data_IF_297164242411
#
_entry.id   IF_297164242411
#
_cell.length_a   1.000
_cell.length_b   1.000
_cell.length_c   1.000
_cell.angle_alpha   90.00
_cell.angle_beta   90.00
_cell.angle_gamma   90.00
#
_symmetry.space_group_name_H-M   'P 1'
#
loop_
_entity.id
_entity.type
_entity.pdbx_description
1 polymer ?
#
# COMPACT_ATOMS: atom_id res chain seq x y z
N UNK A 1 21.61 8.01 -13.64
CA UNK A 1 21.90 6.47 -14.39
C UNK A 1 21.78 5.49 -13.54
N UNK A 2 20.19 4.65 -13.97
CA UNK A 2 20.11 3.68 -12.88
C UNK A 2 20.83 2.99 -12.75
N UNK A 3 20.97 1.77 -11.56
CA UNK A 3 21.94 1.12 -11.48
C UNK A 3 20.50 -0.18 -12.19
N UNK A 4 21.11 -0.69 -13.24
CA UNK A 4 20.60 -1.90 -13.68
C UNK A 4 20.05 -3.53 -12.99
N UNK A 5 20.76 -3.21 -11.42
CA UNK A 5 20.80 -4.21 -10.46
C UNK A 5 20.07 -3.87 -9.14
N UNK A 6 19.69 -2.77 -8.96
CA UNK A 6 18.80 -2.38 -8.07
C UNK A 6 17.27 -2.72 -7.92
N UNK A 7 17.03 -3.96 -6.64
CA UNK A 7 15.93 -4.78 -6.53
C UNK A 7 15.69 -3.63 -5.65
N UNK A 8 14.30 -3.52 -6.17
CA UNK A 8 13.36 -2.86 -4.92
C UNK A 8 12.53 -3.79 -3.95
N UNK A 9 11.99 -4.62 -4.51
CA UNK A 9 11.48 -6.31 -3.74
C UNK A 9 11.78 -7.08 -4.62
N UNK A 10 11.51 -8.29 -3.93
CA UNK A 10 11.49 -9.85 -4.50
C UNK A 10 10.60 -10.84 -4.35
N UNK A 11 10.28 -11.77 -5.50
CA UNK A 11 9.22 -12.60 -4.55
C UNK A 11 9.36 -13.86 -3.57
N UNK A 12 11.11 -13.67 -3.51
CA UNK A 12 11.63 -14.74 -2.64
C UNK A 12 11.55 -13.39 -1.06
N UNK A 13 11.74 -12.65 -1.04
CA UNK A 13 11.44 -11.55 0.29
C UNK A 13 9.92 -11.99 0.76
N UNK A 14 8.92 -11.29 0.04
CA UNK A 14 7.77 -11.76 -0.09
C UNK A 14 7.07 -13.28 0.54
N UNK A 15 7.93 -14.26 -0.11
CA UNK A 15 7.74 -15.66 0.41
C UNK A 15 8.49 -15.70 1.80
N UNK A 16 9.45 -15.23 2.13
CA UNK A 16 9.81 -14.78 3.43
C UNK A 16 9.14 -15.25 4.48
N UNK A 17 8.51 -13.91 4.34
CA UNK A 17 7.27 -12.74 5.21
C UNK A 17 6.04 -14.18 5.31
N UNK A 18 5.91 -14.75 3.86
CA UNK A 18 4.41 -15.51 3.73
C UNK A 18 4.94 -16.63 4.94
N UNK A 19 5.99 -17.48 5.31
CA UNK A 19 6.50 -18.58 5.66
C UNK A 19 6.64 -18.02 7.36
N UNK A 20 7.22 -16.65 7.46
CA UNK A 20 6.88 -16.34 8.82
C UNK A 20 5.63 -16.56 9.22
N UNK A 21 4.42 -15.73 8.45
CA UNK A 21 3.48 -15.71 8.94
C UNK A 21 2.46 -16.97 9.22
N UNK A 22 2.60 -18.09 8.31
CA UNK A 22 2.63 -19.58 8.33
C UNK A 22 3.45 -20.01 9.68
N UNK A 23 4.55 -19.82 10.29
CA UNK A 23 4.67 -20.37 10.92
C UNK A 23 4.66 -20.17 12.88
N UNK A 24 3.84 -18.62 12.61
CA UNK A 24 2.92 -18.50 13.55
C UNK A 24 1.71 -18.59 13.73
N UNK A 25 1.39 -19.14 14.85
CA UNK A 25 -0.71 -19.27 15.31
C UNK A 25 -0.66 -18.16 15.63
N UNK A 26 -1.48 -16.78 14.38
CA UNK A 26 -1.85 -15.32 14.50
C UNK A 26 -2.73 -15.31 15.17
N UNK A 27 -2.69 -14.70 16.45
CA UNK A 27 -3.83 -14.06 16.91
C UNK A 27 -4.63 -12.92 17.24
N UNK A 28 -5.62 -12.41 16.16
CA UNK A 28 -5.66 -10.61 16.04
C UNK A 28 -5.95 -10.59 16.84
N UNK A 29 -6.31 -10.78 18.58
CA UNK A 29 -6.25 -10.07 19.76
C UNK A 29 -4.85 -9.82 20.28
N UNK A 30 -3.58 -10.75 19.60
CA UNK A 30 -2.58 -10.63 20.27
C UNK A 30 -1.58 -9.11 19.31
N UNK A 31 -0.87 -8.57 20.39
CA UNK A 31 -0.30 -7.40 19.90
C UNK A 31 1.12 -7.87 19.13
N UNK A 32 1.84 -9.31 18.92
CA UNK A 32 2.94 -9.75 18.39
C UNK A 32 2.28 -10.48 17.02
N UNK A 33 1.08 -10.40 16.94
CA UNK A 33 0.58 -11.30 15.43
C UNK A 33 0.22 -9.62 15.22
N UNK A 34 -0.30 -8.72 15.56
CA UNK A 34 -0.47 -7.54 14.72
C UNK A 34 0.32 -6.57 14.65
N UNK A 35 1.85 -6.90 15.20
CA UNK A 35 3.04 -6.53 14.33
C UNK A 35 3.77 -6.79 13.89
N UNK A 36 3.46 -8.30 13.48
CA UNK A 36 4.17 -9.09 12.31
C UNK A 36 3.36 -8.60 11.06
N UNK A 37 1.76 -8.32 11.80
CA UNK A 37 1.35 -7.99 10.05
C UNK A 37 1.31 -6.64 9.61
N UNK A 38 1.79 -5.59 10.69
CA UNK A 38 2.12 -4.43 10.26
C UNK A 38 3.70 -4.47 9.63
N UNK A 39 4.39 -5.41 10.02
CA UNK A 39 6.10 -5.45 9.49
C UNK A 39 6.02 -5.74 8.19
N UNK A 40 4.83 -7.02 8.09
CA UNK A 40 4.63 -7.04 6.39
C UNK A 40 4.33 -5.85 5.65
N UNK A 41 3.18 -5.34 5.84
CA UNK A 41 2.84 -4.07 5.44
C UNK A 41 4.16 -3.04 5.20
N UNK A 42 4.55 -2.61 5.78
CA UNK A 42 5.08 -2.05 5.94
C UNK A 42 6.22 -2.14 5.23
N UNK A 43 6.90 -3.13 5.32
CA UNK A 43 8.20 -3.68 4.46
C UNK A 43 7.55 -2.94 2.69
N UNK A 44 6.53 -3.74 2.26
CA UNK A 44 6.29 -3.77 1.10
C UNK A 44 5.57 -2.18 0.70
N UNK A 45 5.51 -1.00 1.97
CA UNK A 45 5.57 0.48 1.65
C UNK A 45 6.50 0.86 1.39
N UNK A 46 7.42 0.30 2.30
CA UNK A 46 8.97 1.23 2.31
C UNK A 46 9.73 0.94 0.69
N UNK A 47 8.94 -0.63 0.19
CA UNK A 47 9.92 -0.63 -1.02
C UNK A 47 9.16 0.27 -2.18
N UNK A 48 8.23 0.68 -1.77
CA UNK A 48 7.42 1.45 -2.78
C UNK A 48 7.94 3.01 -2.88
N UNK A 49 7.56 2.88 -1.69
CA UNK A 49 8.46 4.53 -1.18
C UNK A 49 10.06 5.09 -1.32
N UNK A 50 10.68 3.60 -1.78
CA UNK A 50 11.99 3.39 -2.09
C UNK A 50 12.25 3.78 -3.79
N UNK A 51 11.24 3.17 -4.38
CA UNK A 51 10.95 3.48 -5.98
C UNK A 51 10.77 4.84 -6.16
N UNK A 52 9.65 5.25 -5.37
CA UNK A 52 9.21 6.80 -5.78
C UNK A 52 10.30 7.38 -5.57
N UNK A 53 11.32 7.51 -4.44
CA UNK A 53 12.30 8.17 -4.02
C UNK A 53 13.26 8.37 -5.35
N UNK A 54 13.13 6.80 -5.65
CA UNK A 54 14.70 6.99 -6.97
C UNK A 54 13.88 7.74 -7.95
N UNK A 55 12.41 7.95 -8.26
CA UNK A 55 12.65 8.86 -9.16
C UNK A 55 12.07 9.80 -9.50
N UNK A 56 12.16 10.66 -8.07
CA UNK A 56 12.24 12.18 -7.66
C UNK A 56 13.78 12.48 -7.46
N UNK A 57 15.00 11.19 -7.26
CA UNK A 57 16.03 11.12 -7.39
C UNK A 57 16.68 12.02 -9.07
N UNK A 58 15.58 11.77 -9.98
CA UNK A 58 16.29 11.29 -11.02
C UNK A 58 16.71 9.70 -11.61
N UNK A 59 17.16 8.79 -10.75
CA UNK A 59 17.73 7.64 -10.78
C UNK A 59 16.90 6.58 -11.53
N UNK A 60 15.26 6.79 -11.53
CA UNK A 60 14.37 6.07 -12.42
C UNK A 60 13.65 7.35 -13.22
N UNK A 61 13.59 6.94 -14.50
CA UNK A 61 12.48 7.59 -15.64
C UNK A 61 11.22 7.02 -15.34
N UNK A 62 10.25 7.38 -15.77
CA UNK A 62 8.76 8.31 -15.30
C UNK A 62 8.13 6.29 -15.68
N UNK A 63 8.87 5.93 -16.99
CA UNK A 63 8.60 4.12 -17.49
C UNK A 63 9.07 3.31 -16.13
N UNK A 64 10.43 3.58 -15.91
CA UNK A 64 10.79 2.70 -15.66
C UNK A 64 10.41 2.53 -13.44
N UNK A 65 10.19 3.73 -13.41
CA UNK A 65 9.57 3.62 -11.80
C UNK A 65 7.86 3.33 -11.96
N UNK A 66 7.23 3.29 -12.83
CA UNK A 66 6.08 2.84 -13.11
C UNK A 66 6.15 1.17 -12.92
N UNK A 67 7.14 0.64 -14.03
CA UNK A 67 7.34 -0.67 -14.07
C UNK A 67 7.59 -1.37 -12.81
N UNK A 68 8.70 -0.38 -11.92
CA UNK A 68 9.01 -1.06 -10.76
C UNK A 68 8.10 -1.40 -9.74
N UNK A 69 6.68 -0.24 -9.68
CA UNK A 69 5.86 -0.41 -8.42
C UNK A 69 4.81 -1.45 -9.18
N UNK A 70 4.84 -1.25 -10.46
CA UNK A 70 3.89 -2.50 -10.99
C UNK A 70 4.27 -4.16 -10.07
N UNK A 71 5.58 -4.24 -10.75
CA UNK A 71 6.30 -5.60 -10.58
C UNK A 71 6.04 -6.17 -8.66
N UNK A 72 6.77 -4.88 -7.66
CA UNK A 72 5.91 -5.03 -6.69
C UNK A 72 4.41 -5.18 -6.28
N UNK A 73 3.41 -4.56 -7.08
CA UNK A 73 2.29 -4.65 -6.95
C UNK A 73 1.70 -6.34 -7.54
N UNK A 74 2.50 -6.92 -8.41
CA UNK A 74 2.26 -8.28 -8.90
C UNK A 74 2.97 -9.44 -8.14
N UNK A 75 3.87 -8.85 -7.13
CA UNK A 75 4.60 -10.00 -5.95
C UNK A 75 3.66 -10.12 -4.71
N UNK A 76 3.24 -8.43 -4.43
CA UNK A 76 2.32 -8.62 -3.06
C UNK A 76 1.02 -9.30 -3.12
N UNK A 77 -0.11 -8.38 -4.38
CA UNK A 77 -1.05 -8.77 -4.64
C UNK A 77 -1.16 -10.64 -5.49
N UNK A 78 0.30 -10.96 -5.69
CA UNK A 78 -0.66 -12.38 -5.83
C UNK A 78 -1.25 -13.40 -5.02
N UNK A 79 -2.26 -14.48 -5.67
CA UNK A 79 -2.94 -14.83 -4.82
C UNK A 79 -2.09 -16.08 -3.63
N UNK A 80 -2.51 -15.82 -2.75
CA UNK A 80 -1.82 -16.40 -1.47
C UNK A 80 -2.42 -17.61 -0.97
N UNK A 81 -2.45 -18.66 -0.98
CA UNK A 81 -2.80 -20.11 -0.08
C UNK A 81 -2.16 -19.74 1.28
N UNK A 82 -3.02 -19.93 2.17
CA UNK A 82 -2.41 -20.79 4.02
C UNK A 82 -3.18 -21.59 3.80
N UNK A 83 -2.97 -22.66 5.20
CA UNK A 83 -3.47 -23.73 5.51
C UNK A 83 -4.58 -23.23 5.95
N UNK A 84 -4.53 -22.49 7.14
CA UNK A 84 -5.39 -21.53 8.03
C UNK A 84 -6.27 -20.46 7.34
N UNK A 85 -7.35 -20.88 7.15
CA UNK A 85 -8.41 -19.72 6.89
C UNK A 85 -8.51 -18.30 7.45
N UNK A 86 -8.41 -18.18 8.88
CA UNK A 86 -8.29 -16.76 9.86
C UNK A 86 -6.91 -16.40 9.31
N UNK A 87 -5.55 -17.13 9.29
CA UNK A 87 -4.28 -16.51 8.52
C UNK A 87 -4.94 -16.05 7.13
N UNK A 88 -5.24 -16.63 6.22
CA UNK A 88 -5.43 -16.37 4.98
C UNK A 88 -6.14 -14.82 4.73
N UNK A 89 -7.13 -15.18 6.04
CA UNK A 89 -8.27 -13.54 6.30
C UNK A 89 -6.89 -12.12 5.89
N UNK A 90 -6.30 -12.54 7.00
CA UNK A 90 -5.53 -11.72 7.82
C UNK A 90 -4.36 -10.81 6.52
N UNK A 91 -3.88 -12.25 5.72
CA UNK A 91 -2.86 -11.56 4.69
C UNK A 91 -3.86 -10.88 3.98
N UNK A 92 -5.29 -11.37 3.24
CA UNK A 92 -6.11 -10.60 2.57
C UNK A 92 -6.19 -9.20 2.66
N UNK A 93 -6.52 -9.20 3.94
CA UNK A 93 -6.55 -7.71 4.70
C UNK A 93 -5.47 -7.08 4.39
N UNK A 94 -4.17 -7.37 4.31
CA UNK A 94 -3.06 -6.79 4.31
C UNK A 94 -3.15 -6.39 2.85
N UNK A 95 -3.03 -7.14 2.18
CA UNK A 95 -3.43 -7.24 0.60
C UNK A 95 -4.29 -6.01 0.41
N UNK A 96 -4.64 -6.01 0.93
CA UNK A 96 -6.07 -4.84 0.22
C UNK A 96 -5.66 -4.02 0.61
N UNK A 97 -5.16 -3.63 2.18
CA UNK A 97 -4.64 -2.18 2.67
C UNK A 97 -3.55 -1.56 1.59
N UNK A 98 -2.95 -2.88 0.94
CA UNK A 98 -1.69 -2.07 -0.21
C UNK A 98 -2.61 -1.62 -1.54
N UNK A 99 -3.50 -2.12 -1.79
CA UNK A 99 -3.94 -1.77 -3.21
C UNK A 99 -3.70 0.05 -3.17
N UNK A 100 -4.57 0.84 -2.55
CA UNK A 100 -3.96 1.98 -2.93
C UNK A 100 -3.18 2.70 -2.44
N UNK A 101 -1.72 1.92 -1.49
CA UNK A 101 -0.57 2.36 -1.90
C UNK A 101 -0.09 2.15 -3.10
N UNK A 102 0.22 1.30 -3.82
CA UNK A 102 0.70 0.91 -5.35
C UNK A 102 -0.51 2.01 -6.62
N UNK A 103 -1.44 2.09 -6.57
CA UNK A 103 -2.29 3.21 -7.29
C UNK A 103 -1.74 4.45 -7.22
N UNK A 104 -1.52 5.03 -5.78
CA UNK A 104 -1.61 6.25 -5.42
C UNK A 104 -0.15 6.61 -5.75
N UNK A 105 1.08 5.36 -5.90
CA UNK A 105 2.34 5.73 -6.26
C UNK A 105 2.58 5.70 -7.93
N UNK A 106 1.78 4.91 -8.26
CA UNK A 106 1.61 5.43 -10.11
C UNK A 106 1.13 6.40 -10.41
N UNK A 107 -0.01 6.87 -9.67
CA UNK A 107 -0.34 8.02 -10.03
C UNK A 107 0.32 9.53 -9.92
N UNK A 108 1.07 9.02 -8.80
CA UNK A 108 2.43 10.33 -8.55
C UNK A 108 3.20 10.45 -9.48
N UNK A 109 3.54 8.99 -9.91
CA UNK A 109 4.81 9.30 -11.18
C UNK A 109 4.59 9.90 -12.06
N UNK A 110 3.49 9.73 -12.89
CA UNK A 110 2.95 9.77 -13.65
C UNK A 110 1.91 11.48 -13.76
N UNK A 111 1.37 11.63 -12.69
CA UNK A 111 0.33 12.75 -12.82
C UNK A 111 0.84 13.42 -11.89
N UNK A 112 1.91 13.81 -10.73
CA UNK A 112 1.84 14.60 -9.55
C UNK A 112 0.92 14.34 -8.73
N UNK A 113 1.30 15.28 -7.68
CA UNK A 113 0.02 15.24 -6.52
C UNK A 113 -1.14 15.99 -7.31
N UNK A 114 -1.91 15.55 -6.34
CA UNK A 114 -3.51 16.34 -6.41
C UNK A 114 -3.48 17.17 -6.89
N UNK A 115 -4.00 18.53 -7.31
CA UNK A 115 -3.98 19.84 -7.72
C UNK A 115 -4.54 20.77 -6.99
N UNK A 116 -6.06 19.63 -6.41
CA UNK A 116 -6.99 20.17 -5.24
C UNK A 116 -6.90 19.92 -4.81
N UNK A 117 -7.47 20.21 -3.21
CA UNK A 117 -8.28 19.66 -2.17
C UNK A 117 -7.09 19.21 -1.14
N UNK A 118 -7.61 18.22 -0.18
CA UNK A 118 -6.58 18.14 0.92
C UNK A 118 -6.97 16.44 1.39
N UNK A 119 -5.98 15.73 2.20
CA UNK A 119 -6.38 14.60 2.27
C UNK A 119 -7.23 14.07 3.26
N UNK A 120 -7.78 14.82 4.02
CA UNK A 120 -8.95 15.33 4.93
C UNK A 120 -10.12 14.96 3.99
N UNK A 121 -10.32 15.75 2.52
CA UNK A 121 -11.36 15.68 2.66
C UNK A 121 -11.59 15.02 1.14
N UNK A 122 -10.52 14.04 0.89
CA UNK A 122 -10.25 12.79 -0.08
C UNK A 122 -11.20 11.75 0.53
N UNK A 123 -10.33 11.41 1.95
CA UNK A 123 -10.52 10.36 2.73
C UNK A 123 -12.19 10.08 3.10
N UNK A 124 -12.53 11.82 3.40
CA UNK A 124 -14.04 11.81 3.49
C UNK A 124 -15.01 11.15 2.11
N UNK A 125 -14.26 12.37 1.59
CA UNK A 125 -15.29 11.37 0.26
C UNK A 125 -15.44 10.09 -0.41
N UNK A 126 -14.10 9.47 0.32
CA UNK A 126 -13.73 7.61 0.25
C UNK A 126 -15.01 7.24 0.89
N UNK A 127 -15.07 7.91 1.97
CA UNK A 127 -15.75 7.20 2.91
C UNK A 127 -17.29 7.32 2.69
N UNK A 128 -18.22 8.14 2.03
CA UNK A 128 -19.03 8.69 1.80
C UNK A 128 -19.04 7.47 0.82
N UNK A 129 -18.48 7.86 -0.75
CA UNK A 129 -18.59 6.83 -1.52
C UNK A 129 -18.69 4.97 -1.12
N UNK A 130 -17.36 4.61 -0.11
CA UNK A 130 -17.75 3.42 0.30
C UNK A 130 -19.13 3.49 1.10
N UNK A 131 -19.87 3.83 1.53
CA UNK A 131 -21.23 4.01 2.13
C UNK A 131 -22.18 3.77 1.30
N UNK A 132 -22.23 4.45 0.24
CA UNK A 132 -22.92 4.45 -0.85
C UNK A 132 -22.84 3.31 -2.05
N UNK A 133 -21.80 2.00 -1.64
CA UNK A 133 -21.58 1.05 -1.96
C UNK A 133 -20.45 1.51 -3.64
N UNK A 134 -19.94 2.74 -3.61
CA UNK A 134 -19.50 3.10 -4.49
C UNK A 134 -17.66 2.58 -4.24
N UNK A 135 -17.51 1.26 -4.35
CA UNK A 135 -16.04 1.05 -4.11
C UNK A 135 -15.12 1.79 -5.11
N UNK A 136 -15.24 1.88 -6.43
CA UNK A 136 -14.74 2.03 -7.60
C UNK A 136 -14.48 3.58 -7.29
N UNK A 137 -14.98 4.49 -6.92
CA UNK A 137 -15.22 6.41 -6.34
C UNK A 137 -14.05 6.20 -5.17
N UNK A 138 -14.48 5.62 -4.17
CA UNK A 138 -13.73 5.44 -3.06
C UNK A 138 -12.46 5.06 -2.85
N UNK A 139 -12.05 3.77 -4.01
CA UNK A 139 -10.66 3.62 -4.37
C UNK A 139 -10.26 4.98 -4.95
N UNK A 140 -10.58 5.59 -5.94
CA UNK A 140 -10.40 6.84 -6.62
C UNK A 140 -9.78 8.34 -5.74
N UNK A 141 -10.60 8.64 -5.16
CA UNK A 141 -9.93 9.12 -3.82
C UNK A 141 -8.83 8.92 -3.07
N UNK A 142 -8.87 7.67 -2.64
CA UNK A 142 -8.18 7.24 -1.59
C UNK A 142 -6.72 7.26 -2.35
N UNK A 143 -6.72 7.37 -3.92
CA UNK A 143 -5.72 7.53 -4.74
C UNK A 143 -4.91 8.85 -4.68
N UNK A 144 -6.05 9.33 -5.00
CA UNK A 144 -5.52 11.15 -4.77
C UNK A 144 -5.19 11.29 -3.60
N UNK A 145 -5.94 10.83 -2.71
CA UNK A 145 -5.47 10.94 -0.58
C UNK A 145 -3.65 11.10 -0.77
N UNK A 146 -3.50 9.56 -1.35
CA UNK A 146 -2.41 9.09 -1.16
C UNK A 146 -1.21 10.21 -2.27
N UNK A 147 -1.76 10.58 -3.26
CA UNK A 147 -0.68 10.94 -4.15
C UNK A 147 -0.10 12.51 -3.01
N UNK A 148 -1.06 13.22 -2.04
CA UNK A 148 -0.65 13.98 -1.29
C UNK A 148 0.64 13.73 -0.04
N UNK A 149 -0.25 12.57 0.32
CA UNK A 149 0.82 11.87 1.37
C UNK A 149 2.08 11.95 0.69
N UNK A 150 2.27 11.10 0.02
CA UNK A 150 3.78 10.54 -1.15
C UNK A 150 4.57 12.01 -1.14
N UNK A 151 3.84 13.14 -1.75
CA UNK A 151 4.43 14.24 -1.78
C UNK A 151 4.62 14.88 -0.20
N UNK A 152 4.48 14.40 1.25
CA UNK A 152 4.34 15.16 2.53
C UNK A 152 3.52 15.36 3.06
N UNK A 153 2.68 15.24 2.48
CA UNK A 153 1.06 15.27 3.76
C UNK A 153 0.83 14.69 4.48
N UNK A 154 0.14 15.14 5.61
CA UNK A 154 0.06 14.05 6.78
C UNK A 154 -1.05 13.34 6.47
N UNK A 155 -1.80 12.80 7.06
CA UNK A 155 -3.36 12.47 7.52
C UNK A 155 -3.64 12.67 8.79
N UNK A 156 -4.70 13.65 9.06
CA UNK A 156 -5.17 13.75 10.25
C UNK A 156 -5.43 12.87 11.33
N UNK A 157 -4.64 12.62 12.47
CA UNK A 157 -4.77 11.60 13.53
C UNK A 157 -6.57 11.64 13.73
N UNK A 158 -7.20 12.41 14.13
CA UNK A 158 -8.32 13.19 14.42
C UNK A 158 -9.69 12.82 13.53
N UNK A 159 -9.38 12.71 12.32
CA UNK A 159 -9.52 11.90 11.16
C UNK A 159 -9.58 10.71 10.95
N UNK A 160 -8.17 10.00 11.07
CA UNK A 160 -8.22 8.50 11.25
C UNK A 160 -9.24 7.97 12.05
N UNK A 161 -9.14 8.63 13.62
CA UNK A 161 -10.09 8.22 14.51
C UNK A 161 -11.41 8.10 14.26
N UNK A 162 -11.93 8.69 13.46
CA UNK A 162 -13.21 9.25 13.25
C UNK A 162 -13.75 8.28 12.14
N UNK A 163 -12.76 7.23 11.85
CA UNK A 163 -13.02 6.54 10.56
C UNK A 163 -13.56 5.45 11.30
N UNK A 164 -14.60 4.92 11.16
CA UNK A 164 -15.49 3.66 11.52
C UNK A 164 -15.02 2.16 10.49
N UNK A 165 -14.53 1.71 11.22
CA UNK A 165 -13.99 0.00 10.49
C UNK A 165 -15.48 -0.67 9.90
N UNK A 166 -15.32 -0.84 8.71
CA UNK A 166 -16.02 -1.44 7.68
C UNK A 166 -15.92 -2.82 7.20
#
# INVERSE_FOLDING_TARGET
>A
MSDPDETFYTEERWQNWLDRVADQELDPEDEESARLLLNLQDDAAIAVAKIVRAFEDDRLDEDAAVEEVAGVRDVVLAEVSMDDEETAMLIDGVQTSLVPVFYAAEEYVVGGTAEEGTVAEYVEAAADAEAGDDVDAALGYLVQAGTLIVDGADLPMELAESLEYG
#
